data_IF_254434838443
#
_entry.id   IF_254434838443
#
_cell.length_a   1.000
_cell.length_b   1.000
_cell.length_c   1.000
_cell.angle_alpha   90.00
_cell.angle_beta   90.00
_cell.angle_gamma   90.00
#
_symmetry.space_group_name_H-M   'P 1'
#
loop_
_entity.id
_entity.type
_entity.pdbx_description
1 polymer ?
#
# COMPACT_ATOMS: atom_id res chain seq x y z
N UNK A 1 -37.12 27.73 -31.38
CA UNK A 1 -37.66 27.69 -29.93
C UNK A 1 -37.21 26.00 -30.13
N UNK A 2 -36.76 25.85 -29.08
CA UNK A 2 -36.57 24.14 -28.51
C UNK A 2 -38.28 24.08 -28.05
N UNK A 3 -38.78 22.82 -28.38
CA UNK A 3 -40.08 22.36 -27.98
C UNK A 3 -39.85 21.72 -26.41
N UNK A 4 -40.67 21.90 -25.72
CA UNK A 4 -41.24 21.92 -24.15
C UNK A 4 -40.07 20.29 -24.29
N UNK A 5 -40.70 19.46 -24.78
CA UNK A 5 -39.90 18.08 -24.41
C UNK A 5 -38.51 17.93 -25.02
N UNK A 6 -37.97 18.88 -25.65
CA UNK A 6 -36.64 19.10 -25.45
C UNK A 6 -35.97 19.69 -24.58
N UNK A 7 -36.56 20.37 -23.43
CA UNK A 7 -36.19 21.17 -22.21
C UNK A 7 -36.11 19.80 -21.27
N UNK A 8 -37.43 19.48 -21.04
CA UNK A 8 -37.86 18.26 -20.76
C UNK A 8 -36.59 17.19 -20.26
N UNK A 9 -36.15 16.68 -21.09
CA UNK A 9 -35.13 15.94 -21.37
C UNK A 9 -33.39 16.32 -20.92
N UNK A 10 -33.18 17.31 -21.35
CA UNK A 10 -32.41 17.91 -20.63
C UNK A 10 -32.16 18.56 -18.93
N UNK A 11 -33.18 18.56 -18.52
CA UNK A 11 -34.04 18.94 -17.61
C UNK A 11 -33.57 17.29 -16.38
N UNK A 12 -34.11 16.03 -17.08
CA UNK A 12 -33.84 14.70 -16.52
C UNK A 12 -32.81 14.19 -16.91
N UNK A 13 -31.77 14.87 -17.61
CA UNK A 13 -30.40 14.20 -17.81
C UNK A 13 -29.57 15.50 -16.97
N UNK A 14 -29.30 16.48 -16.80
CA UNK A 14 -28.86 17.24 -15.56
C UNK A 14 -29.47 16.38 -14.28
N UNK A 15 -30.34 16.10 -14.23
CA UNK A 15 -30.21 15.74 -12.41
C UNK A 15 -29.85 13.86 -12.31
N UNK A 16 -30.48 13.51 -13.55
CA UNK A 16 -29.40 11.90 -13.61
C UNK A 16 -27.43 12.24 -13.37
N UNK A 17 -26.92 13.46 -13.94
CA UNK A 17 -25.64 13.43 -13.70
C UNK A 17 -25.29 14.10 -12.48
N UNK A 18 -26.36 15.10 -11.85
CA UNK A 18 -26.53 15.53 -10.77
C UNK A 18 -25.96 14.01 -9.39
N UNK A 19 -27.34 13.14 -9.46
CA UNK A 19 -27.26 12.38 -8.81
C UNK A 19 -25.82 11.36 -8.74
N UNK A 20 -25.18 10.85 -10.03
CA UNK A 20 -24.21 10.15 -10.13
C UNK A 20 -22.99 10.92 -9.56
N UNK A 21 -22.79 12.09 -9.86
CA UNK A 21 -21.29 12.90 -9.39
C UNK A 21 -21.91 12.51 -7.78
N UNK A 22 -22.72 12.65 -7.21
CA UNK A 22 -23.38 12.03 -5.51
C UNK A 22 -22.65 11.51 -5.43
N UNK A 23 -23.23 9.77 -6.12
CA UNK A 23 -22.38 9.03 -6.03
C UNK A 23 -21.22 8.87 -6.27
N UNK A 24 -20.82 9.30 -6.55
CA UNK A 24 -18.76 9.10 -6.60
C UNK A 24 -18.28 9.57 -5.51
N UNK A 25 -18.66 11.07 -5.14
CA UNK A 25 -17.98 11.53 -3.99
C UNK A 25 -18.10 10.81 -2.81
N UNK A 26 -19.03 10.00 -2.61
CA UNK A 26 -18.84 8.98 -1.27
C UNK A 26 -17.95 7.78 -1.44
N UNK A 27 -17.28 7.17 -2.73
CA UNK A 27 -16.39 6.81 -2.67
C UNK A 27 -14.51 6.95 -2.74
N UNK A 28 -14.91 8.81 -2.36
CA UNK A 28 -13.77 9.41 -2.64
C UNK A 28 -13.03 9.92 -1.32
N UNK A 29 -13.54 8.88 -0.04
CA UNK A 29 -13.78 9.79 1.37
C UNK A 29 -13.41 8.62 2.14
N UNK A 30 -13.56 7.37 1.90
CA UNK A 30 -12.65 6.16 2.52
C UNK A 30 -11.59 5.79 2.24
N UNK A 31 -10.29 6.53 1.54
CA UNK A 31 -8.59 6.71 1.38
C UNK A 31 -8.64 7.28 2.07
N UNK A 32 -9.29 9.03 3.15
CA UNK A 32 -8.71 9.42 4.11
C UNK A 32 -8.71 8.92 5.45
N UNK A 33 -9.80 8.60 5.68
CA UNK A 33 -9.70 7.58 6.92
C UNK A 33 -9.31 6.37 7.47
N UNK A 34 -8.70 5.99 6.56
CA UNK A 34 -7.93 4.43 6.90
C UNK A 34 -6.26 5.26 6.87
N UNK A 35 -6.11 6.41 7.03
CA UNK A 35 -4.50 7.00 7.38
C UNK A 35 -4.84 7.96 8.31
N UNK A 36 -5.66 8.29 9.56
CA UNK A 36 -5.95 8.58 10.74
C UNK A 36 -5.93 7.65 11.70
N UNK A 37 -6.41 6.72 11.95
CA UNK A 37 -6.68 5.74 12.94
C UNK A 37 -5.42 4.14 12.81
N UNK A 38 -4.38 4.23 11.96
CA UNK A 38 -3.62 3.54 11.58
C UNK A 38 -1.98 4.18 12.00
N UNK A 39 -2.22 5.42 12.57
CA UNK A 39 -1.70 6.33 12.75
C UNK A 39 -0.41 6.85 13.91
N UNK A 40 -1.39 5.90 15.19
CA UNK A 40 -1.22 5.96 16.70
C UNK A 40 -0.65 4.27 17.25
N UNK A 41 -0.63 2.86 16.26
CA UNK A 41 0.66 2.38 16.36
C UNK A 41 2.09 2.47 15.71
N UNK A 42 3.04 1.90 16.26
CA UNK A 42 4.62 2.20 15.45
C UNK A 42 4.34 0.84 14.64
N UNK A 43 3.66 0.70 13.92
CA UNK A 43 3.43 -0.60 12.96
C UNK A 43 3.68 0.37 11.50
N UNK A 44 4.82 1.17 11.30
CA UNK A 44 5.75 1.77 10.40
C UNK A 44 6.96 0.86 10.22
N UNK A 45 5.92 -0.46 9.97
CA UNK A 45 6.84 -1.20 9.27
C UNK A 45 6.74 -0.96 7.65
N UNK A 46 7.50 -0.10 7.34
CA UNK A 46 7.21 0.39 5.69
C UNK A 46 7.46 -0.87 5.48
N UNK A 47 6.42 -1.01 4.69
CA UNK A 47 5.92 -1.73 3.48
C UNK A 47 7.96 -2.24 2.73
N UNK A 48 8.53 -3.46 2.95
CA UNK A 48 9.88 -3.47 2.49
C UNK A 48 9.83 -3.18 1.30
N UNK A 49 10.28 -2.52 0.91
CA UNK A 49 10.32 -1.83 -0.78
C UNK A 49 11.22 -3.36 -1.14
N UNK A 50 10.41 -3.73 -1.80
CA UNK A 50 10.63 -4.94 -2.38
C UNK A 50 12.03 -5.08 -3.28
N UNK A 51 12.92 -6.06 -3.51
CA UNK A 51 14.08 -5.97 -4.62
C UNK A 51 13.36 -5.23 -5.69
N UNK A 52 15.06 -4.30 -6.42
CA UNK A 52 14.53 -3.60 -7.35
C UNK A 52 13.66 -4.16 -8.40
N UNK A 53 13.73 -5.60 -8.79
CA UNK A 53 13.45 -6.25 -9.77
C UNK A 53 11.91 -6.62 -9.81
N UNK A 54 11.46 -6.20 -8.52
CA UNK A 54 10.02 -6.64 -8.08
C UNK A 54 9.65 -8.22 -7.26
N UNK A 55 11.15 -8.59 -6.61
CA UNK A 55 11.21 -9.91 -6.27
C UNK A 55 10.76 -9.97 -4.53
N UNK A 56 10.54 -10.63 -4.23
CA UNK A 56 10.36 -10.50 -2.16
C UNK A 56 11.64 -10.75 -2.27
N UNK A 57 11.94 -10.36 -1.18
CA UNK A 57 13.67 -10.35 0.37
C UNK A 57 13.72 -12.01 0.07
N UNK A 58 14.89 -12.52 -0.24
CA UNK A 58 15.69 -14.20 0.33
C UNK A 58 15.63 -14.36 1.38
N UNK A 59 16.46 -13.15 1.88
CA UNK A 59 17.41 -13.07 3.28
C UNK A 59 17.05 -11.71 3.60
N UNK A 60 17.97 -11.54 4.52
CA UNK A 60 17.89 -9.53 5.42
C UNK A 60 19.19 -9.03 4.41
N UNK A 61 19.87 -9.50 3.42
CA UNK A 61 21.27 -8.42 2.45
C UNK A 61 19.85 -8.00 1.56
N UNK A 62 18.93 -8.88 0.88
CA UNK A 62 18.17 -8.20 0.12
C UNK A 62 17.24 -7.35 0.58
N UNK A 63 17.07 -7.15 1.87
CA UNK A 63 16.51 -6.14 2.43
C UNK A 63 17.09 -4.86 2.60
N UNK A 64 18.47 -5.32 3.00
CA UNK A 64 19.28 -4.05 3.17
C UNK A 64 19.58 -3.57 2.07
N UNK A 65 19.69 -4.21 0.71
CA UNK A 65 19.85 -3.70 -0.28
C UNK A 65 19.05 -2.48 -0.71
N UNK A 66 17.66 -3.01 -0.45
CA UNK A 66 16.40 -1.83 -0.81
C UNK A 66 16.71 -0.78 0.25
N UNK A 67 17.47 -0.34 1.09
CA UNK A 67 17.30 0.31 1.50
C UNK A 67 17.10 0.64 3.33
N UNK A 68 16.21 -0.45 3.53
CA UNK A 68 16.25 -0.84 4.84
C UNK A 68 17.65 -0.73 5.88
N UNK A 69 17.51 0.06 6.66
CA UNK A 69 18.49 0.52 7.77
C UNK A 69 18.49 -0.11 9.42
N UNK A 70 17.22 -0.38 9.71
CA UNK A 70 16.21 -0.89 10.91
C UNK A 70 16.88 -1.62 11.48
N UNK A 71 17.34 -2.53 12.60
CA UNK A 71 17.14 -3.72 13.29
C UNK A 71 15.64 -4.22 13.33
N UNK A 72 15.48 -5.65 13.18
CA UNK A 72 14.03 -5.66 13.67
C UNK A 72 13.46 -7.43 13.19
N UNK A 73 12.48 -7.30 12.95
CA UNK A 73 11.98 -8.67 12.73
C UNK A 73 11.34 -8.34 11.04
N UNK A 74 11.54 -8.89 9.95
CA UNK A 74 11.59 -9.14 8.62
C UNK A 74 10.98 -10.27 8.08
N UNK A 75 9.70 -10.13 7.26
CA UNK A 75 9.79 -11.32 6.23
C UNK A 75 10.75 -11.39 5.41
N UNK A 76 11.37 -12.62 5.17
CA UNK A 76 11.89 -13.64 3.73
C UNK A 76 11.43 -14.62 3.39
N UNK A 77 11.32 -14.77 1.82
CA UNK A 77 11.15 -15.78 1.48
C UNK A 77 12.12 -16.24 0.17
N UNK A 78 12.66 -17.45 0.91
CA UNK A 78 13.60 -18.42 0.14
C UNK A 78 13.15 -18.92 -0.76
N UNK A 79 13.66 -19.35 -1.58
CA UNK A 79 13.21 -20.03 -2.54
C UNK A 79 12.57 -21.46 -3.00
N UNK A 80 13.21 -22.17 -1.85
CA UNK A 80 12.67 -23.73 -1.76
C UNK A 80 11.16 -23.13 -0.66
N UNK A 81 10.90 -22.01 -0.44
CA UNK A 81 9.78 -21.71 0.85
C UNK A 81 9.07 -20.47 0.82
N UNK A 82 8.05 -20.58 -0.24
CA UNK A 82 7.54 -19.33 -1.21
C UNK A 82 6.55 -18.82 -0.24
N UNK A 83 6.16 -19.91 1.02
CA UNK A 83 5.65 -18.94 2.20
C UNK A 83 6.37 -18.16 3.06
N UNK A 84 7.27 -18.03 2.80
CA UNK A 84 8.09 -17.19 3.81
C UNK A 84 8.40 -17.38 5.20
N UNK A 85 8.43 -16.73 5.83
CA UNK A 85 9.12 -16.54 7.40
C UNK A 85 9.88 -15.86 7.60
N UNK A 86 9.78 -15.30 9.58
CA UNK A 86 10.34 -14.42 9.90
C UNK A 86 11.68 -14.35 10.29
N UNK A 87 12.26 -13.57 10.25
CA UNK A 87 13.95 -13.54 10.52
C UNK A 87 14.23 -12.12 11.89
N UNK A 88 14.98 -12.06 12.67
CA UNK A 88 15.89 -11.09 13.05
C UNK A 88 16.52 -10.79 12.27
N UNK A 89 16.70 -9.23 11.44
CA UNK A 89 17.93 -8.61 10.94
C UNK A 89 18.68 -7.74 11.58
N UNK A 90 19.77 -8.27 11.85
CA UNK A 90 20.40 -7.15 11.79
C UNK A 90 20.87 -6.32 10.76
N UNK A 91 21.02 -4.78 10.64
CA UNK A 91 21.17 -3.91 9.89
C UNK A 91 22.24 -2.89 10.16
N UNK A 92 22.37 -2.95 11.44
CA UNK A 92 23.76 -2.48 12.10
C UNK A 92 25.47 -2.95 12.23
N UNK A 93 25.35 -3.88 12.39
CA UNK A 93 26.51 -4.42 12.63
C UNK A 93 27.29 -4.75 11.97
N UNK A 94 28.50 -4.82 11.43
CA UNK A 94 29.77 -5.14 10.91
C UNK A 94 29.19 -4.76 9.31
N UNK A 95 28.43 -3.60 8.97
CA UNK A 95 27.83 -3.16 7.80
C UNK A 95 26.30 -3.73 7.00
N UNK A 96 25.84 -4.73 8.25
CA UNK A 96 24.24 -5.20 7.99
C UNK A 96 23.95 -5.92 6.75
N UNK A 97 22.60 -6.00 7.15
CA UNK A 97 21.98 -7.37 6.22
C UNK A 97 22.36 -8.78 6.36
N UNK A 98 22.52 -8.89 8.21
CA UNK A 98 22.71 -10.31 8.82
C UNK A 98 21.43 -10.81 8.86
N UNK A 99 21.10 -11.96 8.56
CA UNK A 99 20.27 -12.72 9.02
C UNK A 99 20.59 -13.57 10.28
N UNK A 100 19.79 -13.38 11.46
CA UNK A 100 19.97 -14.03 12.94
C UNK A 100 18.99 -15.16 13.26
N UNK A 101 19.26 -15.87 13.23
CA UNK A 101 17.99 -17.41 13.40
C UNK A 101 17.39 -16.98 15.05
N UNK A 102 15.92 -16.55 14.63
CA UNK A 102 15.22 -16.85 16.04
C UNK A 102 14.22 -17.97 15.98
#
# INVERSE_FOLDING_TARGET
MLSESQINMVKVMNSVNDALNSMQKETGNLKGKFKADLQRAPVRSARPKGCSNGSRPRDCSDIYASGQREDGIYSVFPMHYPAGFQVFCDMTTDGGGWTVSV
#
